data_IF_468097147685
#
_entry.id   IF_468097147685
#
_cell.length_a   1.000
_cell.length_b   1.000
_cell.length_c   1.000
_cell.angle_alpha   90.00
_cell.angle_beta   90.00
_cell.angle_gamma   90.00
#
_symmetry.space_group_name_H-M   'P 1'
#
loop_
_entity.id
_entity.type
_entity.pdbx_description
1 polymer ?
#
# COMPACT_ATOMS: atom_id res chain seq x y z
N UNK A 1 7.90 10.43 -7.53
CA UNK A 1 7.80 9.22 -6.99
C UNK A 1 6.25 9.04 -6.71
N UNK A 2 5.49 9.99 -6.82
CA UNK A 2 3.85 9.93 -6.98
C UNK A 2 3.07 8.77 -7.51
N UNK A 3 3.78 8.54 -8.87
CA UNK A 3 3.39 7.84 -10.25
C UNK A 3 3.40 6.61 -10.30
N UNK A 4 4.55 6.02 -9.71
CA UNK A 4 5.16 4.66 -9.86
C UNK A 4 5.07 3.50 -8.75
N UNK A 5 4.29 4.37 -7.54
CA UNK A 5 3.75 3.18 -6.51
C UNK A 5 2.08 2.85 -6.63
N UNK A 6 1.19 3.97 -7.37
CA UNK A 6 0.23 3.96 -7.55
C UNK A 6 0.09 2.41 -9.13
N UNK A 7 1.21 2.58 -9.91
CA UNK A 7 1.03 1.65 -11.44
C UNK A 7 1.61 0.15 -10.45
N UNK A 8 2.66 -0.14 -10.46
CA UNK A 8 3.41 -1.16 -9.88
C UNK A 8 2.37 -2.05 -8.81
N UNK A 9 1.91 -1.20 -7.56
CA UNK A 9 1.20 -1.92 -6.93
C UNK A 9 -0.82 -2.24 -7.49
N UNK A 10 -1.11 -1.41 -8.78
CA UNK A 10 -2.31 -1.69 -9.08
C UNK A 10 -2.03 -2.78 -9.80
N UNK A 11 -0.59 -3.25 -10.64
CA UNK A 11 0.14 -3.73 -11.65
C UNK A 11 0.15 -5.17 -10.31
N UNK A 12 0.76 -5.06 -9.20
CA UNK A 12 0.65 -6.22 -8.74
C UNK A 12 -0.92 -6.39 -8.24
N UNK A 13 -1.76 -6.38 -8.00
CA UNK A 13 -2.75 -6.63 -7.62
C UNK A 13 -3.81 -7.11 -8.52
N UNK A 14 -3.37 -6.77 -10.05
CA UNK A 14 -4.08 -7.93 -11.18
C UNK A 14 -3.36 -8.71 -11.52
N UNK A 15 -2.39 -8.80 -11.02
CA UNK A 15 -1.50 -9.96 -11.49
C UNK A 15 -1.62 -11.09 -10.12
N UNK A 16 -1.75 -10.74 -9.45
CA UNK A 16 -2.34 -11.18 -8.44
C UNK A 16 -3.56 -12.09 -8.16
N UNK A 17 -4.55 -11.50 -8.77
CA UNK A 17 -5.94 -12.04 -9.03
C UNK A 17 -5.90 -12.91 -10.45
N UNK A 18 -5.61 -12.44 -11.56
CA UNK A 18 -4.96 -13.44 -12.77
C UNK A 18 -4.57 -14.78 -11.88
N UNK A 19 -3.15 -14.92 -11.66
CA UNK A 19 -2.92 -16.07 -10.93
C UNK A 19 -3.59 -17.03 -10.12
N UNK A 20 -4.30 -15.72 -8.85
CA UNK A 20 -5.51 -16.36 -8.18
C UNK A 20 -6.84 -16.75 -8.86
N UNK A 21 -7.45 -16.65 -9.80
CA UNK A 21 -8.13 -16.89 -11.02
C UNK A 21 -7.52 -18.35 -11.16
N UNK A 22 -6.59 -18.33 -12.17
CA UNK A 22 -6.04 -19.86 -12.51
C UNK A 22 -6.15 -20.92 -11.82
N UNK A 23 -5.51 -20.17 -10.42
CA UNK A 23 -5.14 -21.79 -9.64
C UNK A 23 -6.66 -21.91 -9.18
N UNK A 24 -7.67 -21.72 -8.73
CA UNK A 24 -8.58 -22.06 -8.32
C UNK A 24 -9.41 -22.77 -9.84
N UNK A 25 -8.97 -22.64 -10.80
CA UNK A 25 -9.40 -23.42 -11.77
C UNK A 25 -8.88 -24.56 -11.96
N UNK A 26 -7.35 -24.13 -11.55
CA UNK A 26 -6.05 -25.89 -12.03
C UNK A 26 -6.44 -26.86 -10.67
N UNK A 27 -6.91 -26.09 -9.18
CA UNK A 27 -6.86 -26.94 -8.31
C UNK A 27 -8.20 -27.46 -8.12
N UNK A 28 -8.62 -26.82 -8.11
CA UNK A 28 -10.71 -27.41 -8.22
C UNK A 28 -10.78 -26.41 -6.77
N UNK A 29 -12.12 -26.34 -6.58
CA UNK A 29 -12.67 -24.68 -5.99
C UNK A 29 -12.75 -25.63 -3.94
N UNK A 30 -12.02 -26.66 -4.14
CA UNK A 30 -11.91 -27.46 -2.43
C UNK A 30 -10.79 -27.30 -1.56
N UNK A 31 -9.40 -27.80 -2.20
CA UNK A 31 -8.52 -27.94 -2.34
C UNK A 31 -7.97 -26.67 -2.38
N UNK A 32 -7.38 -26.16 -1.02
CA UNK A 32 -6.90 -24.59 -0.57
C UNK A 32 -7.13 -23.18 -0.77
N UNK A 33 -8.58 -23.72 -0.79
CA UNK A 33 -9.36 -22.24 -1.30
C UNK A 33 -9.03 -21.01 -0.25
N UNK A 34 -9.16 -21.75 1.44
CA UNK A 34 -9.02 -20.73 2.40
C UNK A 34 -7.19 -20.16 2.88
N UNK A 35 -6.82 -20.69 2.53
CA UNK A 35 -4.81 -20.91 2.29
C UNK A 35 -4.86 -19.63 1.28
N UNK A 36 -5.14 -20.02 -0.03
CA UNK A 36 -5.06 -19.15 -1.29
C UNK A 36 -5.52 -17.74 -0.81
N UNK A 37 -7.16 -17.52 -0.45
CA UNK A 37 -7.76 -16.38 -0.06
C UNK A 37 -6.54 -15.57 1.06
N UNK A 38 -6.51 -16.11 2.16
CA UNK A 38 -5.52 -15.96 2.96
C UNK A 38 -4.35 -15.38 2.52
N UNK A 39 -3.48 -15.76 1.68
CA UNK A 39 -2.53 -14.92 0.92
C UNK A 39 -3.10 -13.86 0.27
N UNK A 40 -4.20 -13.81 -0.40
CA UNK A 40 -4.37 -12.68 -1.22
C UNK A 40 -4.93 -11.35 -0.18
N UNK A 41 -5.36 -12.17 0.69
CA UNK A 41 -5.93 -10.96 2.15
C UNK A 41 -4.93 -10.58 2.66
N UNK A 42 -3.93 -10.99 2.79
CA UNK A 42 -2.31 -10.54 3.44
C UNK A 42 -1.75 -9.64 2.32
N UNK A 43 -2.00 -9.92 1.05
CA UNK A 43 -1.56 -9.28 -0.07
C UNK A 43 -2.27 -7.57 -0.31
N UNK A 44 -3.45 -7.52 0.06
CA UNK A 44 -4.24 -6.51 0.25
C UNK A 44 -3.87 -5.47 1.55
N UNK A 45 -4.26 -6.44 2.77
CA UNK A 45 -3.56 -5.60 3.99
C UNK A 45 -2.14 -5.29 3.82
N UNK A 46 -1.20 -5.51 3.41
CA UNK A 46 0.22 -5.44 3.00
C UNK A 46 0.05 -3.73 2.22
N UNK A 47 -0.78 -3.75 0.86
CA UNK A 47 -1.08 -2.68 -0.04
C UNK A 47 -1.89 -1.53 1.10
N UNK A 48 -2.67 -2.09 1.60
CA UNK A 48 -3.50 -1.08 2.14
C UNK A 48 -2.23 0.01 3.27
N UNK A 49 -1.90 -1.03 3.79
CA UNK A 49 -0.64 -0.17 4.94
C UNK A 49 0.10 0.37 4.58
N UNK A 50 1.04 0.20 3.44
CA UNK A 50 1.61 1.20 2.40
C UNK A 50 0.95 2.14 2.28
N UNK A 51 -0.13 2.36 1.40
CA UNK A 51 -0.86 3.58 0.96
C UNK A 51 -1.05 4.40 2.15
N UNK A 52 -1.87 3.98 3.48
CA UNK A 52 -1.99 4.38 4.44
C UNK A 52 -0.71 5.17 5.41
N UNK A 53 1.15 4.54 5.23
CA UNK A 53 1.72 4.97 5.77
C UNK A 53 2.58 6.15 4.80
N UNK A 54 1.98 6.13 3.14
CA UNK A 54 2.81 7.27 2.50
C UNK A 54 1.98 8.53 2.65
N UNK A 55 0.45 8.05 3.23
CA UNK A 55 -0.25 9.14 3.47
C UNK A 55 0.39 10.34 4.90
N UNK A 56 0.61 9.16 5.99
CA UNK A 56 0.74 9.38 7.25
C UNK A 56 2.34 10.08 7.08
N UNK A 57 3.11 9.57 6.25
CA UNK A 57 4.43 10.19 6.23
C UNK A 57 4.43 11.66 5.58
N UNK A 58 3.67 11.86 4.44
CA UNK A 58 3.30 12.94 3.83
C UNK A 58 2.88 14.15 4.85
N UNK A 59 2.33 13.54 5.87
CA UNK A 59 1.85 14.51 6.75
C UNK A 59 2.25 14.97 7.83
N UNK A 60 3.05 14.22 8.06
CA UNK A 60 4.60 14.17 9.24
C UNK A 60 5.61 15.23 8.45
N UNK A 61 5.84 15.04 7.07
CA UNK A 61 6.72 16.13 6.71
C UNK A 61 6.39 17.36 6.49
N UNK A 62 5.25 17.55 6.02
CA UNK A 62 4.11 18.88 6.29
C UNK A 62 4.41 19.43 7.69
N UNK A 63 4.08 18.97 8.76
CA UNK A 63 3.78 19.16 10.01
C UNK A 63 5.41 19.76 10.23
N UNK A 64 6.43 18.91 10.13
CA UNK A 64 7.82 19.70 10.38
C UNK A 64 7.99 20.72 10.06
N UNK A 65 7.76 20.55 8.76
CA UNK A 65 7.97 22.09 7.98
C UNK A 65 7.33 23.21 8.18
N UNK A 66 5.80 23.12 8.76
CA UNK A 66 5.28 24.15 9.72
C UNK A 66 6.39 24.19 10.85
N UNK A 67 6.80 23.67 11.38
CA UNK A 67 7.31 23.26 12.66
C UNK A 67 8.87 24.52 12.44
N UNK A 68 9.32 23.73 11.45
CA UNK A 68 10.66 24.97 11.14
C UNK A 68 10.60 26.02 10.74
N UNK A 69 9.59 26.15 9.90
CA UNK A 69 9.00 27.47 9.77
C UNK A 69 8.81 29.00 10.93
N UNK A 70 7.86 28.02 11.90
CA UNK A 70 7.52 28.87 13.35
C UNK A 70 8.63 29.13 14.02
N UNK A 71 9.98 28.02 14.06
CA UNK A 71 11.21 28.43 14.95
C UNK A 71 11.81 29.74 13.96
N UNK A 72 11.80 29.38 13.09
CA UNK A 72 12.66 30.13 11.71
C UNK A 72 11.85 31.62 11.88
N UNK A 73 10.81 31.96 12.40
CA UNK A 73 9.62 33.35 12.65
C UNK A 73 10.46 33.65 14.07
N UNK A 74 10.28 33.04 14.84
CA UNK A 74 10.87 33.62 16.07
C UNK A 74 12.60 33.57 16.55
N UNK A 75 13.40 32.84 15.89
CA UNK A 75 14.75 33.70 15.48
C UNK A 75 15.16 34.69 14.63
N UNK A 76 14.06 34.99 13.90
CA UNK A 76 14.51 36.55 13.19
C UNK A 76 13.99 37.86 14.07
N UNK A 77 13.33 37.29 15.32
CA UNK A 77 12.48 38.50 16.24
C UNK A 77 13.62 38.62 17.41
#
# INVERSE_FOLDING_TARGET
MKKHLGFVNTFVIILTIILFGVALFTTGFTHDLLLEAGVLLVSIKLIMMSYKNSIFNKELLNKIEEISEKLDKIKNV
#
